data_IF_539199380860
#
_entry.id   IF_539199380860
#
_cell.length_a   1.000
_cell.length_b   1.000
_cell.length_c   1.000
_cell.angle_alpha   90.00
_cell.angle_beta   90.00
_cell.angle_gamma   90.00
#
_symmetry.space_group_name_H-M   'P 1'
#
loop_
_entity.id
_entity.type
_entity.pdbx_description
1 polymer ?
#
# COMPACT_ATOMS: atom_id res chain seq x y z
N UNK A 1 4.82 -9.28 -37.96
CA UNK A 1 4.32 -9.77 -36.82
C UNK A 1 4.88 -10.01 -35.55
N UNK A 2 4.55 -8.82 -34.99
CA UNK A 2 5.24 -8.86 -33.55
C UNK A 2 4.38 -10.02 -32.71
N UNK A 3 4.94 -11.07 -32.55
CA UNK A 3 4.37 -12.07 -31.21
C UNK A 3 5.01 -11.41 -29.66
N UNK A 4 3.95 -10.22 -29.22
CA UNK A 4 4.08 -9.51 -28.29
C UNK A 4 3.71 -10.72 -27.10
N UNK A 5 4.88 -11.67 -27.20
CA UNK A 5 4.87 -12.76 -25.57
C UNK A 5 3.91 -12.50 -24.67
N UNK A 6 2.66 -12.31 -24.37
CA UNK A 6 1.96 -12.07 -23.53
C UNK A 6 2.82 -12.54 -21.79
N UNK A 7 3.29 -11.56 -20.77
CA UNK A 7 3.55 -11.84 -19.94
C UNK A 7 2.95 -12.81 -18.79
N UNK A 8 3.27 -13.57 -18.04
CA UNK A 8 2.72 -14.27 -17.25
C UNK A 8 1.94 -13.13 -16.21
N UNK A 9 0.93 -14.06 -15.65
CA UNK A 9 0.06 -12.89 -15.10
C UNK A 9 1.03 -12.35 -13.17
N UNK A 10 1.80 -13.28 -13.04
CA UNK A 10 2.70 -12.58 -12.04
C UNK A 10 3.74 -11.91 -12.47
N UNK A 11 4.20 -12.10 -13.53
CA UNK A 11 5.13 -10.79 -14.59
C UNK A 11 4.43 -9.69 -14.57
N UNK A 12 3.09 -9.39 -15.00
CA UNK A 12 2.18 -8.17 -15.46
C UNK A 12 2.12 -7.60 -13.90
N UNK A 13 1.51 -8.61 -12.87
CA UNK A 13 2.00 -7.96 -11.65
C UNK A 13 2.55 -7.10 -11.17
N UNK A 14 4.47 -7.76 -11.14
CA UNK A 14 5.58 -6.88 -10.61
C UNK A 14 5.44 -5.63 -11.67
N UNK A 15 5.56 -5.40 -12.97
CA UNK A 15 5.36 -4.82 -13.78
C UNK A 15 4.54 -3.63 -13.69
N UNK A 16 3.18 -4.06 -13.18
CA UNK A 16 2.11 -3.44 -12.76
C UNK A 16 2.20 -2.01 -11.43
N UNK A 17 3.04 -2.66 -10.85
CA UNK A 17 3.64 -2.05 -9.32
C UNK A 17 4.77 -1.78 -9.25
N UNK A 18 5.97 -2.04 -9.93
CA UNK A 18 7.10 -1.14 -10.61
C UNK A 18 6.76 -0.44 -11.60
N UNK A 19 5.88 -0.17 -12.45
CA UNK A 19 5.39 1.25 -13.15
C UNK A 19 4.61 2.01 -12.30
N UNK A 20 3.69 1.62 -11.56
CA UNK A 20 3.22 2.50 -10.74
C UNK A 20 4.58 3.28 -9.69
N UNK A 21 5.67 2.45 -8.71
CA UNK A 21 5.94 3.14 -8.33
C UNK A 21 6.92 3.96 -8.87
N UNK A 22 7.67 3.79 -10.25
CA UNK A 22 8.89 4.85 -10.91
C UNK A 22 7.72 6.03 -11.39
N UNK A 23 6.44 6.02 -11.91
CA UNK A 23 5.67 7.12 -12.27
C UNK A 23 5.63 7.98 -11.46
N UNK A 24 5.27 7.69 -9.74
CA UNK A 24 4.66 8.57 -8.77
C UNK A 24 6.07 8.60 -8.31
N UNK A 25 7.32 8.33 -7.85
CA UNK A 25 8.34 8.40 -7.55
C UNK A 25 9.16 9.49 -8.62
N UNK A 26 9.46 9.57 -9.96
CA UNK A 26 9.63 10.44 -10.77
C UNK A 26 8.71 11.98 -10.66
N UNK A 27 7.36 11.48 -10.17
CA UNK A 27 6.51 13.13 -9.70
C UNK A 27 7.06 13.51 -8.48
N UNK A 28 7.32 12.82 -7.41
CA UNK A 28 7.53 13.01 -6.28
C UNK A 28 8.91 14.08 -6.14
N UNK A 29 10.01 13.56 -6.89
CA UNK A 29 10.99 13.80 -7.54
C UNK A 29 11.34 15.34 -8.25
N UNK A 30 10.34 15.57 -9.25
CA UNK A 30 10.13 16.81 -9.33
C UNK A 30 9.55 17.61 -8.67
N UNK A 31 8.32 17.11 -7.63
CA UNK A 31 8.18 18.14 -6.90
C UNK A 31 8.95 18.25 -5.57
N UNK A 32 10.15 17.62 -5.49
CA UNK A 32 10.95 17.87 -4.40
C UNK A 32 11.90 18.74 -5.18
N UNK A 33 12.59 18.62 -6.22
CA UNK A 33 13.52 19.99 -6.93
C UNK A 33 12.31 21.07 -6.60
N UNK A 34 11.00 21.07 -7.32
CA UNK A 34 10.42 22.24 -7.03
C UNK A 34 10.57 22.78 -5.62
N UNK A 35 10.30 22.16 -4.57
CA UNK A 35 9.86 22.37 -3.08
C UNK A 35 11.40 22.82 -2.54
N UNK A 36 12.74 22.08 -3.14
CA UNK A 36 13.79 22.99 -2.57
C UNK A 36 13.53 24.36 -2.74
N UNK A 37 13.52 24.63 -4.23
CA UNK A 37 13.67 25.98 -4.45
C UNK A 37 13.15 27.12 -3.78
N UNK A 38 11.71 26.35 -3.49
CA UNK A 38 10.34 27.17 -2.49
C UNK A 38 10.54 27.28 -0.91
N UNK A 39 11.35 26.28 -0.22
CA UNK A 39 11.40 26.41 1.09
C UNK A 39 12.65 27.00 1.64
N UNK A 40 13.07 28.11 2.32
CA UNK A 40 14.00 28.84 2.67
C UNK A 40 14.76 27.81 3.47
N UNK A 41 14.00 27.48 4.85
CA UNK A 41 14.61 26.85 6.27
C UNK A 41 14.57 25.17 5.40
N UNK A 42 15.71 24.96 6.18
CA UNK A 42 16.22 22.97 5.67
C UNK A 42 14.80 22.46 6.55
N UNK A 43 14.85 23.01 7.91
CA UNK A 43 14.23 22.45 9.15
C UNK A 43 12.58 22.48 8.71
N UNK A 44 12.32 23.83 8.37
CA UNK A 44 10.98 23.67 7.53
C UNK A 44 10.62 22.60 6.40
N UNK A 45 11.27 22.68 5.62
CA UNK A 45 11.62 21.31 4.71
C UNK A 45 11.74 19.93 5.28
N UNK A 46 12.07 20.13 6.05
CA UNK A 46 12.17 18.44 6.65
C UNK A 46 10.87 18.56 7.49
N UNK A 47 10.70 19.20 8.36
CA UNK A 47 9.09 18.93 9.14
C UNK A 47 7.90 19.26 8.34
N UNK A 48 7.68 19.85 6.83
CA UNK A 48 6.71 19.58 6.06
C UNK A 48 6.85 18.36 5.28
N UNK A 49 8.01 18.04 4.78
CA UNK A 49 8.16 16.51 4.08
C UNK A 49 7.84 15.35 4.92
N UNK A 50 8.25 15.60 6.08
CA UNK A 50 7.93 14.67 7.13
C UNK A 50 6.17 14.53 7.57
N UNK A 51 5.69 15.65 7.67
CA UNK A 51 4.48 16.00 7.80
C UNK A 51 3.50 14.99 6.64
N UNK A 52 3.99 15.81 5.30
CA UNK A 52 3.50 15.17 4.37
C UNK A 52 3.45 13.56 3.86
N UNK A 53 4.28 13.09 5.03
CA UNK A 53 4.67 11.10 4.26
C UNK A 53 4.04 11.08 5.45
N UNK A 54 3.93 11.48 6.43
CA UNK A 54 3.18 10.75 7.88
C UNK A 54 1.62 11.24 7.52
N UNK A 55 1.30 11.92 6.67
CA UNK A 55 0.11 12.05 6.06
C UNK A 55 -0.62 11.16 4.93
N UNK A 56 0.55 10.56 4.11
CA UNK A 56 0.75 9.39 3.10
C UNK A 56 0.18 8.37 4.05
N UNK A 57 0.51 7.93 5.03
CA UNK A 57 1.00 6.90 6.12
C UNK A 57 -0.44 6.57 7.12
N UNK A 58 -1.17 8.10 7.00
CA UNK A 58 -2.67 7.72 7.60
C UNK A 58 -3.52 7.75 7.37
N UNK A 59 -3.59 8.19 5.43
CA UNK A 59 -4.50 7.89 4.52
C UNK A 59 -4.65 6.34 3.88
N UNK A 60 -2.96 6.12 3.86
CA UNK A 60 -3.04 4.33 3.74
C UNK A 60 -3.92 3.25 5.00
N UNK A 61 -3.66 3.38 6.03
CA UNK A 61 -4.38 3.17 7.52
C UNK A 61 -5.62 3.83 7.16
N UNK A 62 -6.11 4.83 6.86
CA UNK A 62 -7.49 5.17 6.99
C UNK A 62 -8.49 4.26 5.52
N UNK A 63 -8.04 4.57 4.56
CA UNK A 63 -8.59 3.90 3.39
C UNK A 63 -8.39 2.39 3.49
N UNK A 64 -7.48 1.71 3.80
CA UNK A 64 -7.36 -0.08 3.94
C UNK A 64 -8.92 0.01 4.92
N UNK A 65 -8.51 -0.17 6.41
CA UNK A 65 -9.46 0.02 7.48
C UNK A 65 -11.18 0.66 6.97
N UNK A 66 -11.41 1.67 6.44
CA UNK A 66 -12.24 2.16 6.81
C UNK A 66 -12.85 1.79 5.31
N UNK A 67 -12.66 2.01 4.32
CA UNK A 67 -13.00 1.62 2.69
C UNK A 67 -12.73 0.67 2.04
N UNK A 68 -11.45 -0.43 2.28
CA UNK A 68 -11.13 -1.84 1.85
C UNK A 68 -11.70 -2.89 2.79
N UNK A 69 -12.13 -2.34 3.70
CA UNK A 69 -12.34 -3.35 4.72
C UNK A 69 -13.61 -2.90 5.52
N UNK A 70 -14.92 -2.15 4.91
CA UNK A 70 -15.98 -1.92 5.36
C UNK A 70 -16.72 -1.88 3.73
N UNK A 71 -18.09 -2.90 4.22
CA UNK A 71 -19.02 -2.41 3.21
C UNK A 71 -19.56 -1.50 3.11
N UNK A 72 -19.54 -0.18 2.21
CA UNK A 72 -20.66 0.56 2.62
C UNK A 72 -21.97 -0.01 1.91
N UNK A 73 -22.92 0.60 3.32
CA UNK A 73 -24.42 0.77 2.97
C UNK A 73 -24.81 0.93 1.70
N UNK A 74 -24.16 1.50 1.13
CA UNK A 74 -24.54 2.11 -0.30
C UNK A 74 -24.64 1.65 -1.60
N UNK A 75 -24.15 0.22 -1.61
CA UNK A 75 -23.43 -0.78 -3.03
C UNK A 75 -22.36 -0.76 -2.81
N UNK A 76 -21.63 -2.17 -3.44
CA UNK A 76 -20.20 -2.39 -3.56
C UNK A 76 -19.09 -1.39 -3.86
N UNK A 77 -18.70 -1.02 -3.38
CA UNK A 77 -17.33 -0.72 -3.66
C UNK A 77 -16.06 -1.71 -4.39
N UNK A 78 -15.99 -0.93 -5.76
CA UNK A 78 -14.97 -2.06 -6.61
C UNK A 78 -13.39 -2.36 -5.49
N UNK A 79 -13.43 -1.26 -4.80
CA UNK A 79 -12.39 -1.10 -3.71
C UNK A 79 -12.48 -2.64 -3.20
N UNK A 80 -13.82 -2.93 -1.82
CA UNK A 80 -14.19 -3.30 -0.96
C UNK A 80 -13.79 -5.17 -1.94
N UNK A 81 -14.54 -5.26 -2.89
CA UNK A 81 -14.58 -6.64 -3.47
C UNK A 81 -13.07 -7.08 -4.00
N UNK A 82 -12.18 -5.81 -5.02
CA UNK A 82 -10.98 -6.59 -5.12
C UNK A 82 -10.33 -6.87 -3.75
N UNK A 83 -10.06 -5.99 -2.59
CA UNK A 83 -9.36 -6.45 -1.45
C UNK A 83 -9.85 -7.64 -1.21
N UNK A 84 -11.24 -8.12 -0.97
CA UNK A 84 -11.44 -9.06 -0.09
C UNK A 84 -11.01 -10.48 -0.94
N UNK A 85 -10.81 -10.15 -2.32
CA UNK A 85 -10.73 -11.26 -3.57
C UNK A 85 -9.02 -11.28 -3.36
N UNK A 86 -8.03 -10.30 -2.95
CA UNK A 86 -6.39 -10.50 -2.43
C UNK A 86 -6.47 -11.15 -1.60
N UNK A 87 -7.56 -10.82 -0.19
CA UNK A 87 -7.42 -11.74 1.31
C UNK A 87 -7.35 -13.51 0.90
N UNK A 88 -8.17 -13.53 -0.04
CA UNK A 88 -8.57 -14.69 -0.54
C UNK A 88 -7.16 -15.36 -1.67
N UNK A 89 -7.06 -14.34 -1.94
CA UNK A 89 -5.88 -15.22 -3.03
C UNK A 89 -4.63 -13.91 -2.89
N UNK A 90 -3.69 -13.97 -1.73
CA UNK A 90 -2.56 -12.91 -1.43
C UNK A 90 -1.55 -13.11 -2.57
N UNK A 91 -1.25 -14.60 -3.40
CA UNK A 91 -0.16 -14.81 -3.87
C UNK A 91 -0.64 -13.89 -5.42
N UNK A 92 -1.85 -13.55 -5.77
CA UNK A 92 -2.50 -12.93 -6.94
C UNK A 92 -2.31 -11.63 -6.53
N UNK A 93 -1.87 -10.67 -6.11
CA UNK A 93 -1.48 -9.54 -6.17
C UNK A 93 -2.09 -8.57 -7.48
N UNK A 94 -2.82 -7.79 -7.13
CA UNK A 94 -3.06 -6.86 -8.46
C UNK A 94 -3.06 -5.47 -7.88
N UNK A 95 -2.39 -4.70 -8.47
CA UNK A 95 -2.58 -3.15 -8.52
C UNK A 95 -3.74 -2.06 -9.01
N UNK A 96 -4.46 -1.80 -8.35
CA UNK A 96 -5.95 -1.58 -8.63
C UNK A 96 -5.87 -0.26 -9.13
N UNK A 97 -6.08 0.12 -10.35
CA UNK A 97 -6.15 0.94 -11.20
C UNK A 97 -7.00 2.06 -10.68
N UNK A 98 -8.27 1.73 -10.57
CA UNK A 98 -8.83 2.42 -9.57
C UNK A 98 -8.69 3.26 -8.17
N UNK A 99 -7.45 2.20 -7.63
CA UNK A 99 -7.05 3.27 -6.25
C UNK A 99 -6.10 4.20 -6.79
N UNK A 100 -5.26 4.06 -7.68
CA UNK A 100 -4.23 4.48 -8.66
C UNK A 100 -4.89 5.65 -9.00
N UNK A 101 -6.06 6.02 -10.16
CA UNK A 101 -7.03 6.97 -10.11
C UNK A 101 -7.46 8.09 -8.79
N UNK A 102 -8.08 6.74 -8.10
CA UNK A 102 -8.46 7.80 -6.90
C UNK A 102 -7.59 8.89 -6.22
N UNK A 103 -6.26 8.31 -5.93
CA UNK A 103 -5.22 8.33 -5.07
C UNK A 103 -4.04 9.96 -5.89
N UNK A 104 -4.68 9.65 -7.35
CA UNK A 104 -3.97 10.66 -8.30
C UNK A 104 -4.78 11.57 -8.34
N UNK A 105 -6.17 11.63 -8.31
CA UNK A 105 -6.96 12.74 -8.28
C UNK A 105 -7.31 13.42 -6.80
N UNK A 106 -7.21 12.67 -5.79
CA UNK A 106 -6.95 13.72 -4.43
C UNK A 106 -5.83 14.50 -4.68
N UNK A 107 -4.74 13.75 -4.88
CA UNK A 107 -3.27 14.25 -5.18
C UNK A 107 -3.17 15.64 -5.92
N UNK A 108 -3.68 15.77 -7.17
CA UNK A 108 -4.18 16.58 -7.67
C UNK A 108 -4.52 17.67 -7.17
N UNK A 109 -6.45 17.91 -6.68
CA UNK A 109 -6.44 18.34 -5.86
C UNK A 109 -6.44 19.46 -4.74
N UNK A 110 -5.13 18.47 -4.28
CA UNK A 110 -4.23 18.68 -2.73
C UNK A 110 -2.80 19.79 -3.66
N UNK A 111 -2.52 19.30 -4.51
CA UNK A 111 -1.49 19.96 -5.19
C UNK A 111 -1.89 21.32 -5.93
N UNK A 112 -3.20 21.74 -6.50
CA UNK A 112 -3.96 22.14 -6.83
C UNK A 112 -4.17 23.99 -5.63
N UNK A 113 -4.91 23.53 -4.84
CA UNK A 113 -4.33 23.49 -3.42
C UNK A 113 -3.08 24.57 -3.27
N UNK A 114 -2.15 23.63 -3.03
CA UNK A 114 -0.88 23.73 -2.91
C UNK A 114 -0.46 25.42 -4.01
N UNK A 115 -0.85 25.07 -5.20
CA UNK A 115 -0.34 26.37 -6.12
C UNK A 115 -0.87 27.39 -5.77
N UNK A 116 -2.33 27.50 -4.99
CA UNK A 116 -3.22 28.68 -5.26
C UNK A 116 -2.68 29.00 -4.25
N UNK A 117 -2.51 28.38 -2.81
CA UNK A 117 -2.08 29.06 -1.80
C UNK A 117 -0.18 29.73 -1.57
N UNK A 118 0.47 29.19 -2.46
CA UNK A 118 1.53 29.41 -2.37
C UNK A 118 2.56 28.56 -1.68
N UNK A 119 2.52 27.74 -0.98
CA UNK A 119 3.04 27.37 0.68
C UNK A 119 3.04 25.78 0.80
N UNK A 120 3.00 24.93 0.20
CA UNK A 120 2.96 23.32 0.74
C UNK A 120 3.35 22.20 -0.36
N UNK A 121 4.08 22.62 -1.48
CA UNK A 121 4.88 22.13 -2.52
C UNK A 121 5.55 20.61 -1.25
N UNK A 122 6.52 20.96 -0.58
CA UNK A 122 7.47 19.94 0.31
C UNK A 122 6.33 19.29 1.28
N UNK A 123 5.24 19.44 1.32
CA UNK A 123 4.52 18.37 2.13
C UNK A 123 3.57 17.64 0.94
N UNK A 124 3.12 18.09 0.05
CA UNK A 124 2.96 17.30 -1.05
C UNK A 124 3.64 16.32 -1.68
N UNK A 125 5.08 17.33 -1.91
CA UNK A 125 6.27 16.24 -2.05
C UNK A 125 6.15 15.04 -1.53
N UNK A 126 6.51 15.17 0.09
CA UNK A 126 6.18 14.14 1.15
C UNK A 126 5.09 13.20 1.17
N UNK A 127 4.19 13.52 0.60
CA UNK A 127 2.82 12.63 0.33
C UNK A 127 3.02 11.91 -0.43
N UNK A 128 2.88 12.47 -2.04
CA UNK A 128 3.63 11.60 -2.87
C UNK A 128 4.73 10.58 -3.07
N UNK A 129 5.80 11.07 -2.40
CA UNK A 129 7.03 9.84 -1.70
C UNK A 129 6.11 8.86 -1.41
N UNK A 130 5.18 9.10 0.30
CA UNK A 130 5.19 8.06 0.59
C UNK A 130 4.13 6.88 -0.28
N UNK A 131 3.52 8.02 -0.88
CA UNK A 131 2.74 7.00 -2.12
C UNK A 131 3.01 6.13 -2.96
N UNK A 132 4.18 6.66 -3.36
CA UNK A 132 5.11 5.59 -4.26
C UNK A 132 5.71 4.74 -3.92
N UNK A 133 6.00 4.58 -2.49
CA UNK A 133 6.45 3.49 -1.51
C UNK A 133 5.40 2.49 -1.60
N UNK A 134 3.95 2.50 -1.24
CA UNK A 134 3.09 2.29 -1.03
C UNK A 134 3.01 0.66 -1.46
N UNK A 135 2.65 1.04 -2.84
CA UNK A 135 2.34 -0.45 -3.85
C UNK A 135 3.89 -1.08 -3.84
N UNK A 136 4.80 -0.69 -3.48
CA UNK A 136 6.02 -1.17 -3.53
C UNK A 136 6.28 -2.50 -2.15
N UNK A 137 6.06 -1.42 -0.57
CA UNK A 137 6.18 -2.05 0.35
C UNK A 137 5.23 -3.26 -0.20
N UNK A 138 3.97 -2.97 0.11
CA UNK A 138 2.68 -3.74 -0.32
C UNK A 138 3.17 -5.06 -1.06
N UNK A 139 4.10 -5.04 -2.18
CA UNK A 139 4.97 -5.86 -2.79
C UNK A 139 5.52 -6.83 -1.63
N UNK A 140 6.68 -6.22 -1.67
CA UNK A 140 7.54 -6.52 -0.68
C UNK A 140 7.07 -7.63 0.24
N UNK A 141 6.18 -6.93 1.12
CA UNK A 141 5.82 -7.68 2.44
C UNK A 141 4.74 -9.35 2.31
N UNK A 142 4.24 -9.05 0.43
CA UNK A 142 4.08 -10.49 0.17
C UNK A 142 5.25 -11.30 -0.08
N UNK A 143 6.61 -11.19 0.12
CA UNK A 143 7.91 -11.79 -0.40
C UNK A 143 8.44 -12.25 0.79
N UNK A 144 8.50 -14.06 1.38
CA UNK A 144 8.88 -14.58 1.96
C UNK A 144 10.33 -13.68 2.56
N UNK A 145 11.21 -12.72 2.06
CA UNK A 145 12.64 -12.40 2.79
C UNK A 145 12.11 -10.95 3.38
N UNK A 146 11.26 -10.33 3.09
CA UNK A 146 11.14 -9.70 3.85
C UNK A 146 11.10 -9.51 5.29
N UNK A 147 10.91 -10.85 6.26
CA UNK A 147 11.25 -10.86 7.64
C UNK A 147 12.43 -10.27 7.88
N UNK A 148 13.14 -10.25 7.06
CA UNK A 148 14.65 -9.92 7.72
C UNK A 148 14.65 -8.69 7.56
N UNK A 149 13.95 -7.72 7.05
CA UNK A 149 14.32 -6.58 6.48
C UNK A 149 12.84 -5.52 7.24
N UNK A 150 11.74 -5.98 7.36
CA UNK A 150 10.39 -5.57 8.25
C UNK A 150 9.95 -6.58 8.71
N UNK A 151 10.41 -7.24 9.66
CA UNK A 151 9.72 -8.34 10.23
C UNK A 151 8.35 -8.11 10.71
N UNK A 152 8.38 -6.78 11.77
CA UNK A 152 6.58 -6.36 12.11
C UNK A 152 6.00 -6.06 11.15
N UNK A 153 6.31 -5.30 10.34
CA UNK A 153 5.20 -5.19 9.16
C UNK A 153 4.64 -6.50 8.43
N UNK A 154 5.84 -7.25 8.58
CA UNK A 154 5.39 -8.66 7.36
C UNK A 154 4.21 -9.80 8.58
N UNK A 155 5.12 -9.14 9.64
CA UNK A 155 3.97 -10.25 10.56
C UNK A 155 3.22 -9.82 10.55
N UNK A 156 2.91 -8.35 11.23
CA UNK A 156 1.38 -7.87 11.45
C UNK A 156 0.10 -8.11 10.29
N UNK A 157 0.97 -8.01 8.69
CA UNK A 157 0.26 -8.04 7.59
C UNK A 157 -0.31 -9.99 7.25
N UNK A 158 0.94 -10.40 7.52
CA UNK A 158 0.26 -12.10 7.37
C UNK A 158 -0.70 -12.54 8.53
N UNK A 159 -1.08 -11.45 9.61
CA UNK A 159 -2.00 -12.14 10.35
C UNK A 159 -3.14 -11.18 9.71
N UNK A 160 -2.82 -10.09 9.40
CA UNK A 160 -4.39 -9.32 8.98
C UNK A 160 -5.58 -10.63 7.66
N UNK A 161 -4.07 -10.95 6.71
CA UNK A 161 -4.67 -11.89 5.90
C UNK A 161 -5.24 -13.51 6.35
N UNK A 162 -5.09 -13.21 7.50
CA UNK A 162 -5.36 -14.69 8.38
C UNK A 162 -5.94 -14.77 9.09
N UNK A 163 -5.42 -15.04 10.28
CA UNK A 163 -6.18 -15.17 11.94
C UNK A 163 -7.00 -13.92 12.03
N UNK A 164 -6.46 -12.16 12.02
CA UNK A 164 -6.95 -10.93 12.54
C UNK A 164 -6.85 -9.89 11.30
N UNK A 165 -8.52 -10.72 10.52
CA UNK A 165 -8.75 -9.58 9.08
C UNK A 165 -8.85 -8.33 9.75
N UNK A 166 -9.17 -7.88 10.94
CA UNK A 166 -9.76 -6.69 11.24
C UNK A 166 -8.58 -5.68 12.56
N UNK A 167 -7.18 -6.45 11.92
CA UNK A 167 -5.82 -5.81 12.49
C UNK A 167 -5.24 -5.78 11.47
N UNK A 168 -3.61 -4.55 11.68
CA UNK A 168 -2.85 -4.95 11.11
C UNK A 168 -3.07 -4.14 9.64
N UNK A 169 -3.84 -3.63 10.07
CA UNK A 169 -3.78 -2.17 8.18
C UNK A 169 -2.60 -1.53 7.85
N UNK A 170 -1.53 -1.26 8.48
CA UNK A 170 -0.64 -0.33 7.72
C UNK A 170 0.19 -0.95 7.21
N UNK A 171 0.27 -0.87 6.24
CA UNK A 171 1.61 -1.57 4.86
C UNK A 171 2.96 -0.94 5.37
N UNK A 172 3.24 0.36 5.34
CA UNK A 172 4.14 1.58 5.60
C UNK A 172 4.78 1.68 6.92
N UNK A 173 4.46 1.59 7.76
CA UNK A 173 4.83 2.15 9.21
C UNK A 173 3.68 1.25 10.61
N UNK A 174 3.74 0.93 11.53
CA UNK A 174 2.96 0.43 12.43
C UNK A 174 2.61 1.67 13.30
N UNK A 175 3.02 2.44 12.96
CA UNK A 175 2.54 3.34 14.19
C UNK A 175 0.84 3.64 13.95
N UNK A 176 0.18 4.17 13.16
CA UNK A 176 -1.06 4.16 13.00
C UNK A 176 -1.93 2.75 13.82
N UNK A 177 -1.82 1.40 13.79
CA UNK A 177 -2.00 0.27 13.99
C UNK A 177 -1.62 0.08 15.64
N UNK A 178 -0.45 0.82 16.30
CA UNK A 178 -0.32 0.86 17.11
C UNK A 178 -1.48 2.20 17.87
N UNK A 179 -1.22 3.28 17.36
CA UNK A 179 -2.10 4.40 17.90
C UNK A 179 -3.56 4.06 18.06
N UNK A 180 -4.24 3.27 17.19
CA UNK A 180 -5.30 2.94 17.29
C UNK A 180 -5.80 1.51 18.00
N UNK A 181 -4.65 1.20 18.45
CA UNK A 181 -4.84 -0.38 19.18
C UNK A 181 -5.82 -1.77 17.95
N UNK A 182 -4.85 -1.45 16.48
CA UNK A 182 -5.36 -2.35 15.69
C UNK A 182 -3.99 -3.64 15.40
N UNK A 183 -3.09 -3.33 16.22
CA UNK A 183 -2.21 -4.10 16.20
C UNK A 183 -2.45 -6.02 16.25
N UNK A 184 -2.02 -6.35 15.35
CA UNK A 184 -2.63 -8.13 16.01
C UNK A 184 -1.48 -8.39 17.72
N UNK A 185 -2.30 -9.52 18.25
CA UNK A 185 -1.44 -9.95 19.29
C UNK A 185 -0.39 -10.19 19.80
N UNK A 186 0.60 -9.56 20.35
CA UNK A 186 2.17 -9.41 20.19
C UNK A 186 2.59 -11.04 20.36
N UNK A 187 1.99 -12.13 21.18
CA UNK A 187 2.34 -13.51 21.34
C UNK A 187 1.83 -14.30 20.32
N UNK A 188 0.76 -13.58 19.06
CA UNK A 188 0.39 -14.27 18.05
C UNK A 188 1.72 -14.62 16.84
N UNK A 189 1.54 -16.23 16.76
CA UNK A 189 2.66 -17.24 16.38
C UNK A 189 2.00 -16.97 15.00
N UNK A 190 3.14 -17.31 13.93
CA UNK A 190 2.03 -17.64 12.62
C UNK A 190 2.39 -18.93 12.00
N UNK A 191 1.61 -20.09 11.70
CA UNK A 191 1.89 -21.15 11.92
C UNK A 191 1.90 -20.92 10.22
N UNK A 192 2.06 -22.52 10.29
CA UNK A 192 2.84 -23.20 8.47
C UNK A 192 1.45 -23.17 7.92
N UNK A 193 -0.05 -23.28 8.16
CA UNK A 193 -0.96 -23.40 7.51
C UNK A 193 -0.89 -21.71 6.60
N UNK A 194 -1.09 -20.56 7.77
CA UNK A 194 -0.54 -19.22 7.24
C UNK A 194 0.17 -19.18 6.49
N UNK A 195 1.86 -19.35 6.50
CA UNK A 195 2.62 -19.31 5.86
C UNK A 195 2.58 -20.06 4.13
N UNK A 196 1.94 -21.47 4.49
CA UNK A 196 1.20 -22.09 3.32
C UNK A 196 -0.03 -21.31 2.19
N UNK A 197 -0.63 -21.09 3.15
CA UNK A 197 -2.01 -20.17 2.16
C UNK A 197 -1.32 -18.80 1.99
N UNK A 198 -0.71 -17.84 2.59
CA UNK A 198 -0.06 -16.68 1.86
C UNK A 198 1.08 -17.21 1.15
N UNK A 199 2.03 -17.59 1.27
CA UNK A 199 3.28 -17.67 0.25
C UNK A 199 3.21 -18.71 -0.83
N UNK A 200 1.94 -19.47 -0.98
CA UNK A 200 2.12 -21.14 -1.73
C UNK A 200 1.21 -21.88 -2.09
N UNK A 201 -0.26 -20.59 -2.07
CA UNK A 201 -1.49 -20.93 -2.29
C UNK A 201 -2.60 -22.33 -1.32
N UNK A 202 -2.98 -21.89 -0.79
CA UNK A 202 -3.94 -22.68 0.47
C UNK A 202 -4.54 -23.72 -0.10
N UNK A 203 -4.81 -24.39 -0.87
CA UNK A 203 -5.39 -25.35 -1.07
C UNK A 203 -5.01 -26.28 -2.61
N UNK A 204 -4.25 -27.05 -2.94
CA UNK A 204 -4.13 -28.48 -3.38
C UNK A 204 -5.01 -29.39 -2.06
N UNK A 205 -6.10 -29.06 -1.85
CA UNK A 205 -6.80 -30.53 -1.34
C UNK A 205 -7.51 -30.55 -1.19
N UNK A 206 -8.23 -31.52 -2.13
CA UNK A 206 -9.16 -32.66 -1.97
C UNK A 206 -9.69 -33.13 -3.79
N UNK A 207 -8.85 -33.40 -4.42
CA UNK A 207 -9.02 -34.46 -5.53
C UNK A 207 -8.47 -35.91 -5.04
N UNK A 208 -8.35 -36.84 -3.69
CA UNK A 208 -8.73 -37.99 -3.93
C UNK A 208 -10.63 -38.17 -3.28
N UNK A 209 -10.94 -38.44 -4.02
CA UNK A 209 -12.66 -39.02 -3.66
C UNK A 209 -13.17 -39.87 -4.36
N UNK A 210 -12.70 -41.50 -4.21
CA UNK A 210 -13.01 -42.45 -4.75
C UNK A 210 -12.99 -42.44 -6.48
#
# INVERSE_FOLDING_TARGET
MRLTEKLSPKAQSIAEVFRCFVTFFLIAGLLLICATKMTDSRLTFAILLLTGWLSWTFTEYALHRFWMHNFFRYGKSNLYDIHMEHHKHPKDMKVNGYHRLLTFSVSVIILSVAIYLNNYFTLFAGFCLGFSFYSFLHYLLHQPWSRYIMPNLQKAHIHHHGKYPDKGFSFSVILWDWLFDTLPPKEAEISDKMLSFYFKNGSQSHQKKK
#
